data_IF_539417726479
#
_entry.id   IF_539417726479
#
_cell.length_a   1.000
_cell.length_b   1.000
_cell.length_c   1.000
_cell.angle_alpha   90.00
_cell.angle_beta   90.00
_cell.angle_gamma   90.00
#
_symmetry.space_group_name_H-M   'P 1'
#
loop_
_entity.id
_entity.type
_entity.pdbx_description
1 polymer ?
#
# COMPACT_ATOMS: atom_id res chain seq x y z
N UNK A 1 2.84 -17.63 9.64
CA UNK A 1 3.32 -16.66 8.44
C UNK A 1 2.48 -17.92 7.44
N UNK A 2 1.28 -17.03 7.52
CA UNK A 2 0.66 -17.20 5.75
C UNK A 2 1.43 -17.19 4.79
N UNK A 3 2.15 -18.00 3.73
CA UNK A 3 2.68 -17.41 2.66
C UNK A 3 1.79 -16.72 1.49
N UNK A 4 2.64 -15.60 1.02
CA UNK A 4 0.99 -15.47 -0.05
C UNK A 4 2.31 -13.22 -0.22
N UNK A 5 0.79 -12.87 -1.48
CA UNK A 5 1.37 -11.55 -1.76
C UNK A 5 0.34 -10.63 -0.87
N UNK A 6 1.17 -9.39 -0.95
CA UNK A 6 0.76 -7.97 -0.53
C UNK A 6 1.26 -7.02 -1.28
N UNK A 7 -0.07 -6.32 -1.84
CA UNK A 7 0.10 -5.50 -2.55
C UNK A 7 -0.25 -4.08 -1.51
N UNK A 8 0.91 -3.72 -1.28
CA UNK A 8 1.13 -1.90 -0.33
C UNK A 8 0.60 -0.89 -1.51
N UNK A 9 0.00 -0.14 -0.93
CA UNK A 9 -0.36 1.48 -2.14
C UNK A 9 -0.71 2.62 -0.93
N UNK A 10 0.18 3.40 -1.43
CA UNK A 10 0.20 4.89 -1.36
C UNK A 10 -0.54 5.73 -1.66
N UNK A 11 -1.61 6.11 -1.73
CA UNK A 11 -2.71 6.89 -2.63
C UNK A 11 -1.62 8.18 -2.80
N UNK A 12 -1.74 8.61 -3.68
CA UNK A 12 -1.63 10.24 -3.96
C UNK A 12 -2.35 11.03 -5.05
N UNK A 13 -2.56 12.07 -4.47
CA UNK A 13 -3.18 12.91 -5.71
C UNK A 13 -2.83 12.45 -6.86
N UNK A 14 -1.45 13.14 -7.70
CA UNK A 14 -0.79 13.31 -8.39
C UNK A 14 -0.09 12.01 -9.01
N UNK A 15 0.37 11.01 -8.25
CA UNK A 15 1.12 9.93 -8.20
C UNK A 15 0.33 9.01 -6.88
N UNK A 16 0.28 7.50 -7.33
CA UNK A 16 0.28 6.20 -6.48
C UNK A 16 1.19 5.57 -6.44
N UNK A 17 2.25 5.40 -5.48
CA UNK A 17 2.43 4.07 -4.94
C UNK A 17 2.59 3.23 -4.87
N UNK A 18 2.64 1.93 -5.27
CA UNK A 18 2.34 0.44 -5.22
C UNK A 18 3.68 0.01 -5.09
N UNK A 19 3.63 -1.16 -4.25
CA UNK A 19 4.27 -2.19 -3.81
C UNK A 19 4.05 -3.88 -3.39
N UNK A 20 4.26 -4.92 -4.11
CA UNK A 20 4.23 -6.00 -4.03
C UNK A 20 5.39 -7.04 -3.12
N UNK A 21 4.97 -7.34 -2.02
CA UNK A 21 6.06 -7.87 -1.62
C UNK A 21 4.97 -9.81 -1.15
N UNK A 22 6.30 -10.55 -1.28
CA UNK A 22 5.84 -11.87 -1.04
C UNK A 22 6.02 -11.81 0.50
N UNK A 23 5.57 -12.80 1.23
CA UNK A 23 5.61 -13.55 2.48
C UNK A 23 6.07 -14.74 2.48
N UNK A 24 7.32 -15.61 2.85
CA UNK A 24 7.98 -16.84 2.47
C UNK A 24 8.24 -17.07 4.26
N UNK A 25 7.34 -17.77 4.94
CA UNK A 25 7.49 -17.56 6.76
C UNK A 25 7.76 -15.80 7.12
N UNK A 26 9.15 -16.12 7.51
CA UNK A 26 9.47 -14.50 8.20
C UNK A 26 10.23 -13.72 7.07
N UNK A 27 10.55 -14.40 5.89
CA UNK A 27 11.28 -13.65 4.98
C UNK A 27 9.76 -13.20 3.98
N UNK A 28 10.62 -11.69 3.96
CA UNK A 28 10.01 -10.41 3.28
C UNK A 28 10.76 -10.60 1.80
N UNK A 29 10.32 -10.58 0.47
CA UNK A 29 11.16 -9.96 -0.48
C UNK A 29 9.95 -9.35 -1.83
N UNK A 30 10.42 -8.01 -2.23
CA UNK A 30 10.04 -7.45 -3.18
C UNK A 30 9.89 -8.10 -4.54
N UNK A 31 8.53 -7.87 -4.92
CA UNK A 31 8.25 -8.95 -6.12
C UNK A 31 8.00 -7.89 -7.26
N UNK A 32 7.28 -6.81 -7.14
CA UNK A 32 7.12 -5.48 -7.55
C UNK A 32 6.92 -4.27 -7.68
N UNK A 33 7.63 -3.51 -7.90
CA UNK A 33 7.20 -1.87 -7.24
C UNK A 33 7.21 -0.87 -8.16
N UNK A 34 6.48 0.52 -8.16
CA UNK A 34 6.00 1.48 -8.63
C UNK A 34 5.28 2.55 -8.60
N UNK A 35 5.21 3.44 -9.66
CA UNK A 35 4.49 4.72 -9.34
C UNK A 35 3.32 4.74 -10.25
N UNK A 36 2.42 4.57 -10.10
CA UNK A 36 1.30 5.38 -11.19
C UNK A 36 0.97 6.67 -11.25
N UNK A 37 1.62 7.49 -12.34
CA UNK A 37 1.22 8.49 -12.88
C UNK A 37 0.34 9.08 -12.94
N UNK A 38 -0.64 10.48 -12.51
CA UNK A 38 -2.04 10.81 -13.01
C UNK A 38 -1.83 12.29 -13.45
N UNK A 39 -1.81 12.42 -14.37
CA UNK A 39 -1.98 13.54 -14.97
C UNK A 39 -2.57 14.75 -14.69
N UNK A 40 -1.98 16.01 -14.29
CA UNK A 40 -2.44 16.79 -13.42
C UNK A 40 -3.21 17.64 -14.31
N UNK A 41 -3.19 17.49 -15.43
CA UNK A 41 -4.12 18.69 -16.27
C UNK A 41 -5.50 17.89 -16.82
N UNK A 42 -5.40 16.39 -16.60
CA UNK A 42 -6.75 15.68 -17.12
C UNK A 42 -7.66 16.11 -15.89
N UNK A 43 -9.13 15.91 -16.24
CA UNK A 43 -10.16 15.81 -15.31
C UNK A 43 -10.09 14.63 -13.92
N UNK A 44 -11.05 15.02 -13.30
CA UNK A 44 -10.71 13.77 -12.11
C UNK A 44 -11.20 12.66 -11.97
N UNK A 45 -12.19 12.70 -12.91
CA UNK A 45 -12.87 11.28 -13.20
C UNK A 45 -12.02 10.18 -14.44
N UNK A 46 -11.17 10.78 -15.11
CA UNK A 46 -10.19 10.52 -16.16
C UNK A 46 -8.91 10.19 -15.50
N UNK A 47 -8.03 10.87 -14.41
CA UNK A 47 -7.37 10.29 -13.59
C UNK A 47 -7.47 8.98 -12.32
N UNK A 48 -9.51 8.64 -11.91
CA UNK A 48 -9.27 7.82 -11.28
C UNK A 48 -9.42 6.47 -12.05
N UNK A 49 -10.21 6.72 -13.42
CA UNK A 49 -10.37 5.46 -14.39
C UNK A 49 -8.61 4.93 -14.67
N UNK A 50 -8.09 5.74 -14.54
CA UNK A 50 -6.65 5.74 -15.21
C UNK A 50 -5.88 4.60 -13.70
N UNK A 51 -6.31 5.16 -12.69
CA UNK A 51 -5.39 4.61 -11.66
C UNK A 51 -6.30 3.14 -11.33
N UNK A 52 -7.82 3.06 -11.57
CA UNK A 52 -8.05 1.91 -11.46
C UNK A 52 -8.03 0.97 -11.93
N UNK A 53 -7.69 1.00 -13.43
CA UNK A 53 -7.21 0.59 -14.47
C UNK A 53 -5.92 -0.25 -14.16
N UNK A 54 -4.84 0.38 -14.09
CA UNK A 54 -3.80 0.50 -13.42
C UNK A 54 -3.14 -0.68 -12.69
N UNK A 55 -4.28 -0.63 -11.33
CA UNK A 55 -4.28 -1.40 -10.42
C UNK A 55 -4.75 -2.40 -10.60
N UNK A 56 -5.88 -2.90 -11.35
CA UNK A 56 -6.88 -4.11 -11.99
C UNK A 56 -5.50 -4.60 -12.67
N UNK A 57 -5.03 -4.47 -13.66
CA UNK A 57 -3.65 -5.07 -14.21
C UNK A 57 -2.85 -5.82 -13.27
N UNK A 58 -2.34 -4.93 -12.88
CA UNK A 58 -1.27 -5.31 -11.36
C UNK A 58 -1.97 -6.41 -10.42
N UNK A 59 -2.99 -6.39 -10.06
CA UNK A 59 -3.81 -7.53 -9.00
C UNK A 59 -4.01 -8.64 -10.07
N UNK A 60 -4.66 -8.46 -11.49
CA UNK A 60 -4.84 -9.95 -12.50
C UNK A 60 -3.72 -10.33 -12.72
N UNK A 61 -2.91 -9.81 -12.78
CA UNK A 61 -1.28 -10.31 -13.27
C UNK A 61 -0.25 -10.99 -12.33
N UNK A 62 -0.60 -10.13 -10.50
CA UNK A 62 0.29 -10.70 -9.55
C UNK A 62 -0.71 -11.84 -8.59
N UNK A 63 -2.19 -11.64 -8.59
CA UNK A 63 -3.13 -12.02 -7.80
C UNK A 63 -2.81 -12.25 -6.32
N UNK A 64 -2.53 -10.82 -6.09
CA UNK A 64 -2.08 -10.90 -4.38
C UNK A 64 -3.31 -11.42 -3.55
N UNK A 65 -3.08 -11.51 -2.39
CA UNK A 65 -4.59 -12.06 -1.55
C UNK A 65 -4.56 -10.66 -0.51
N UNK A 66 -4.14 -9.92 0.12
CA UNK A 66 -4.11 -8.93 1.04
C UNK A 66 -4.06 -7.38 0.12
N UNK A 67 -4.66 -6.47 0.00
CA UNK A 67 -4.11 -5.46 0.06
C UNK A 67 -4.03 -4.02 1.64
N UNK A 68 -3.29 -3.93 1.78
CA UNK A 68 -2.15 -2.77 2.67
C UNK A 68 -2.37 -1.29 2.14
N UNK A 69 -3.16 -0.49 2.74
CA UNK A 69 -3.42 0.73 2.41
C UNK A 69 -2.75 1.87 3.37
N UNK A 70 -2.08 2.93 3.07
CA UNK A 70 -1.83 4.05 3.92
C UNK A 70 -3.35 4.78 4.11
N UNK A 71 -3.19 5.26 5.62
CA UNK A 71 -4.79 6.01 5.86
C UNK A 71 -4.12 7.62 5.95
N UNK A 72 -4.89 8.78 5.33
CA UNK A 72 -4.31 9.75 4.78
C UNK A 72 -5.11 10.66 5.90
N UNK A 73 -4.52 11.14 7.11
CA UNK A 73 -5.38 11.59 8.07
C UNK A 73 -4.89 13.85 7.80
N UNK A 74 -4.23 14.06 7.07
CA UNK A 74 -3.36 15.56 7.25
C UNK A 74 -3.91 16.22 5.26
N UNK A 75 -4.20 16.71 5.16
CA UNK A 75 -4.24 17.31 4.04
C UNK A 75 -3.99 19.42 4.37
N UNK A 76 -3.27 19.94 4.46
CA UNK A 76 -3.08 21.60 4.27
C UNK A 76 -4.56 22.23 4.33
N UNK A 77 -5.12 22.02 2.87
CA UNK A 77 -5.82 22.33 1.64
C UNK A 77 -7.24 21.13 1.78
N UNK A 78 -8.19 21.81 2.42
CA UNK A 78 -9.30 20.83 1.95
C UNK A 78 -10.05 20.56 0.26
N UNK A 79 -9.67 21.16 -0.75
CA UNK A 79 -9.56 20.55 -1.76
C UNK A 79 -8.94 19.49 -2.48
N UNK A 80 -7.72 19.64 -2.13
CA UNK A 80 -6.66 18.25 -1.78
C UNK A 80 -6.95 16.78 -1.12
N UNK A 81 -7.89 17.57 -0.10
CA UNK A 81 -7.96 16.61 1.02
C UNK A 81 -9.14 15.33 0.13
N UNK A 82 -9.77 16.16 -0.74
CA UNK A 82 -11.00 15.60 -1.46
C UNK A 82 -10.65 14.31 -2.28
N UNK A 83 -9.82 15.20 -3.19
CA UNK A 83 -9.12 14.65 -4.57
C UNK A 83 -8.53 13.39 -3.62
N UNK A 84 -7.75 13.30 -2.73
CA UNK A 84 -6.78 12.13 -2.49
C UNK A 84 -7.89 11.27 -1.45
N UNK A 85 -9.14 11.47 -1.15
CA UNK A 85 -10.52 10.84 -0.51
C UNK A 85 -10.94 10.00 -1.53
N UNK A 86 -10.64 10.52 -3.28
CA UNK A 86 -11.68 9.93 -3.81
C UNK A 86 -10.53 8.84 -4.46
N UNK A 87 -9.18 9.60 -4.46
CA UNK A 87 -8.09 8.42 -5.34
C UNK A 87 -7.89 7.31 -3.96
N UNK A 88 -7.97 7.22 -2.77
CA UNK A 88 -7.96 6.34 -1.95
C UNK A 88 -9.23 5.27 -1.89
N UNK A 89 -10.52 6.04 -2.18
CA UNK A 89 -11.63 5.06 -2.50
C UNK A 89 -11.58 4.40 -3.75
N UNK A 90 -11.02 4.57 -4.37
CA UNK A 90 -10.31 4.03 -5.91
C UNK A 90 -9.55 2.62 -5.51
N UNK A 91 -8.82 3.10 -4.56
CA UNK A 91 -7.94 2.08 -4.58
C UNK A 91 -8.22 1.45 -3.65
N UNK A 92 -9.26 1.38 -2.85
CA UNK A 92 -9.66 0.34 -2.03
C UNK A 92 -10.78 -0.70 -2.86
N UNK A 93 -11.54 0.14 -3.82
CA UNK A 93 -12.56 -0.38 -4.24
C UNK A 93 -11.99 -1.44 -5.96
N UNK A 94 -10.29 -0.83 -5.82
CA UNK A 94 -9.65 -1.63 -6.97
C UNK A 94 -9.23 -3.20 -6.01
N UNK A 95 -9.23 -2.98 -4.88
CA UNK A 95 -8.79 -4.06 -4.02
C UNK A 95 -9.93 -5.13 -3.86
N UNK A 96 -11.05 -4.70 -3.26
CA UNK A 96 -12.48 -5.28 -3.22
C UNK A 96 -12.64 -6.27 -4.54
N UNK A 97 -12.83 -5.21 -5.77
CA UNK A 97 -13.15 -6.21 -6.87
C UNK A 97 -12.02 -7.12 -7.41
N UNK A 98 -10.76 -7.11 -6.80
CA UNK A 98 -9.86 -7.91 -6.83
C UNK A 98 -9.55 -9.03 -5.69
N UNK A 99 -11.02 -9.45 -5.18
CA UNK A 99 -11.51 -10.11 -3.92
C UNK A 99 -10.54 -10.35 -2.84
N UNK A 100 -9.37 -9.07 -2.73
CA UNK A 100 -8.57 -8.75 -1.69
C UNK A 100 -9.25 -8.60 -0.46
N UNK A 101 -8.46 -9.37 0.55
CA UNK A 101 -8.51 -8.79 2.20
C UNK A 101 -8.36 -7.56 2.19
N UNK A 102 -9.04 -6.44 2.89
CA UNK A 102 -8.15 -4.99 2.60
C UNK A 102 -7.73 -4.65 4.07
N UNK A 103 -6.54 -3.77 4.19
CA UNK A 103 -6.46 -3.44 5.57
C UNK A 103 -5.51 -2.21 5.41
N UNK A 104 -5.46 -0.86 6.86
CA UNK A 104 -5.43 -0.13 6.79
C UNK A 104 -4.44 0.37 8.07
N UNK A 105 -3.22 1.65 7.49
CA UNK A 105 -2.50 1.57 8.56
C UNK A 105 -2.13 3.03 8.29
N UNK A 106 -2.34 3.64 10.04
CA UNK A 106 -1.57 5.11 9.57
C UNK A 106 -0.31 4.94 9.42
N UNK A 107 0.08 6.29 8.77
CA UNK A 107 1.58 6.76 8.89
C UNK A 107 2.60 6.14 10.15
N UNK A 108 2.02 6.71 11.74
CA UNK A 108 2.50 6.31 12.21
C UNK A 108 2.85 4.97 12.88
N UNK A 109 2.15 4.19 12.31
CA UNK A 109 2.02 2.48 12.30
C UNK A 109 3.07 2.20 11.76
N UNK A 110 2.74 2.35 9.99
CA UNK A 110 4.04 2.07 9.27
C UNK A 110 5.50 2.26 9.78
N UNK A 111 5.54 3.36 9.99
CA UNK A 111 6.99 3.86 10.65
C UNK A 111 7.23 3.24 11.69
N UNK A 112 6.61 2.92 12.83
CA UNK A 112 6.66 1.81 13.81
C UNK A 112 6.84 0.26 12.97
N UNK A 113 6.29 0.03 12.71
CA UNK A 113 6.27 -1.51 12.17
C UNK A 113 7.51 -1.59 11.60
N UNK A 114 8.26 -0.13 10.62
CA UNK A 114 9.14 -0.96 9.60
C UNK A 114 10.97 -0.41 10.18
N UNK A 115 10.85 0.45 11.39
CA UNK A 115 11.64 1.17 11.71
C UNK A 115 11.57 1.33 13.38
N UNK A 116 10.60 0.76 14.05
CA UNK A 116 10.46 0.62 15.34
C UNK A 116 10.18 1.63 16.14
N UNK A 117 10.23 2.85 15.46
CA UNK A 117 9.30 4.23 16.40
C UNK A 117 8.57 4.84 14.85
N UNK A 118 7.72 5.78 15.90
CA UNK A 118 6.53 6.53 14.76
C UNK A 118 7.29 7.65 14.10
N UNK A 119 8.26 8.22 14.77
CA UNK A 119 8.99 9.81 14.48
C UNK A 119 10.25 9.34 13.24
N UNK A 120 10.10 8.49 12.79
CA UNK A 120 11.10 8.34 12.14
C UNK A 120 11.14 8.60 11.01
N UNK A 121 12.64 9.76 10.35
CA UNK A 121 12.57 10.21 9.28
C UNK A 121 12.35 9.32 7.77
N UNK A 122 11.95 10.41 6.85
CA UNK A 122 11.53 9.25 5.82
C UNK A 122 12.54 8.69 5.09
N UNK A 123 14.13 9.38 5.02
CA UNK A 123 14.76 8.47 4.22
C UNK A 123 15.37 7.30 5.46
N UNK A 124 15.34 7.37 6.64
CA UNK A 124 15.49 6.24 7.57
C UNK A 124 14.23 4.70 6.86
N UNK A 125 13.13 5.13 6.70
CA UNK A 125 12.15 4.30 6.67
C UNK A 125 12.60 3.69 5.45
N UNK A 126 12.83 4.55 3.87
CA UNK A 126 13.35 4.18 2.89
C UNK A 126 14.48 3.21 2.90
N UNK A 127 15.96 3.83 3.81
CA UNK A 127 16.79 2.62 4.03
C UNK A 127 16.72 1.26 4.38
N UNK A 128 15.57 1.04 5.41
CA UNK A 128 15.05 -0.26 6.36
C UNK A 128 14.43 -0.61 5.68
N UNK A 129 13.43 -0.09 4.69
CA UNK A 129 12.06 -1.12 3.62
C UNK A 129 13.36 -1.44 2.69
N UNK A 130 14.67 -1.16 2.30
CA UNK A 130 15.88 -1.81 1.28
C UNK A 130 16.29 -3.36 2.02
N UNK A 131 16.40 -2.70 3.23
CA UNK A 131 17.25 -3.86 4.18
C UNK A 131 16.66 -4.98 4.39
N UNK A 132 15.00 -4.48 4.91
CA UNK A 132 14.23 -5.83 5.25
C UNK A 132 14.10 -6.83 3.15
N UNK A 133 13.60 -5.85 1.87
CA UNK A 133 13.37 -6.28 1.26
C UNK A 133 15.05 -7.32 0.48
N UNK A 134 15.71 -6.97 1.01
CA UNK A 134 17.57 -7.16 0.55
C UNK A 134 17.56 -6.84 -0.47
N UNK A 135 17.00 -5.61 -1.29
CA UNK A 135 16.82 -4.95 -2.75
C UNK A 135 17.80 -3.40 -2.54
N UNK A 136 18.86 -3.12 -3.32
CA UNK A 136 19.71 -2.84 -3.54
C UNK A 136 19.44 -1.60 -5.29
N UNK A 137 18.26 -1.96 -5.54
CA UNK A 137 17.84 -1.33 -6.47
C UNK A 137 17.51 0.28 -6.08
N UNK A 138 17.42 1.29 -7.18
CA UNK A 138 16.85 2.65 -6.86
C UNK A 138 15.33 2.52 -6.76
N UNK A 139 14.59 3.44 -6.02
CA UNK A 139 13.32 3.41 -6.46
C UNK A 139 12.88 4.39 -5.69
N UNK A 140 11.60 5.25 -6.23
CA UNK A 140 10.58 6.31 -5.86
C UNK A 140 10.15 6.39 -4.96
N UNK A 141 9.75 7.56 -4.19
CA UNK A 141 9.82 7.75 -2.85
C UNK A 141 8.19 7.12 -2.74
N UNK A 142 7.54 7.25 -3.43
CA UNK A 142 6.24 6.87 -3.49
C UNK A 142 6.11 5.37 -3.18
N UNK A 143 6.80 5.01 -4.30
CA UNK A 143 6.68 3.08 -4.39
C UNK A 143 7.66 2.49 -2.92
N UNK A 144 8.45 3.67 -2.30
CA UNK A 144 9.21 3.10 -1.37
C UNK A 144 7.98 2.86 -0.32
N UNK A 145 7.41 4.41 0.08
CA UNK A 145 6.55 4.55 1.21
C UNK A 145 5.08 2.68 0.87
N UNK A 146 4.76 3.06 -0.49
CA UNK A 146 3.82 1.63 -0.46
C UNK A 146 4.43 -0.17 -0.17
N UNK A 147 5.73 0.04 -0.04
CA UNK A 147 6.38 -1.01 -0.12
C UNK A 147 6.21 -1.26 1.77
N UNK A 148 6.69 0.55 2.42
CA UNK A 148 6.64 0.71 3.64
C UNK A 148 5.37 0.02 4.31
N UNK A 149 4.04 0.12 3.90
CA UNK A 149 2.86 -0.09 4.22
C UNK A 149 2.31 -1.57 3.93
N UNK A 150 2.94 -2.45 3.22
CA UNK A 150 3.25 -3.88 2.40
C UNK A 150 3.74 -4.59 4.34
N UNK A 151 5.50 -3.91 3.81
CA UNK A 151 5.98 -4.56 5.09
C UNK A 151 4.94 -4.13 6.57
N UNK A 152 4.48 -3.15 7.06
CA UNK A 152 3.47 -2.88 7.92
C UNK A 152 2.66 -3.99 8.00
N UNK A 153 1.77 -4.34 7.07
CA UNK A 153 1.00 -5.27 7.43
C UNK A 153 1.62 -6.56 7.59
N UNK A 154 2.34 -7.34 6.97
CA UNK A 154 3.31 -8.23 7.16
C UNK A 154 3.67 -8.78 8.28
N UNK A 155 3.93 -7.58 9.26
CA UNK A 155 4.16 -7.27 10.84
C UNK A 155 3.42 -7.18 11.70
N UNK A 156 2.13 -6.87 10.78
CA UNK A 156 0.94 -7.02 11.58
C UNK A 156 -0.13 -8.04 11.80
N UNK A 157 0.46 -9.07 10.46
CA UNK A 157 -0.82 -9.93 10.83
C UNK A 157 -0.78 -10.71 11.90
N UNK A 158 -1.84 -11.65 12.42
CA UNK A 158 -2.24 -12.17 13.33
C UNK A 158 -1.50 -13.58 13.54
N UNK A 159 -0.72 -14.21 14.33
CA UNK A 159 -0.08 -15.77 13.23
C UNK A 159 -1.55 -16.78 13.54
N UNK A 160 -2.61 -16.31 13.78
CA UNK A 160 -3.81 -17.13 14.10
C UNK A 160 -5.27 -16.22 13.56
N UNK A 161 -5.00 -16.39 11.99
CA UNK A 161 -6.29 -15.83 11.56
C UNK A 161 -6.78 -16.75 10.73
N UNK A 162 -7.39 -18.21 12.04
CA UNK A 162 -8.59 -19.28 12.03
C UNK A 162 -9.02 -18.89 13.28
N UNK A 163 -10.53 -18.29 12.73
CA UNK A 163 -11.58 -17.70 13.65
C UNK A 163 -11.46 -16.57 13.70
N UNK A 164 -12.51 -15.67 12.27
CA UNK A 164 -13.74 -14.58 12.71
C UNK A 164 -14.23 -14.60 11.30
N UNK A 165 -15.31 -15.58 11.23
CA UNK A 165 -16.55 -15.55 10.50
C UNK A 165 -17.25 -15.79 11.21
N UNK A 166 -17.96 -15.67 12.36
CA UNK A 166 -19.07 -15.30 12.90
C UNK A 166 -19.43 -14.35 13.80
N UNK A 167 -20.62 -13.26 13.55
CA UNK A 167 -20.93 -12.22 14.49
C UNK A 167 -20.95 -11.09 13.46
N UNK A 168 -22.23 -10.83 12.75
CA UNK A 168 -23.17 -9.70 13.09
C UNK A 168 -24.37 -10.14 12.43
N UNK A 169 -25.52 -10.65 13.15
CA UNK A 169 -26.47 -10.40 13.48
C UNK A 169 -26.81 -8.60 13.19
#
# INVERSE_FOLDING_TARGET
>A
LKNGLILGIDPGSLATGYGVVRVLGNRLSCVETGVIRLASNAALAARLERLYGALQEIIQRLHPTDAAVETVFQSVNVRSALVLSHVRGVALLAAVHGAMQVYEYTPIAVKKAVVGYGRAEKQQVRQMVRLILGTQQPMAQDASDALAVAICHANSRPLNACENVAGVC
#
